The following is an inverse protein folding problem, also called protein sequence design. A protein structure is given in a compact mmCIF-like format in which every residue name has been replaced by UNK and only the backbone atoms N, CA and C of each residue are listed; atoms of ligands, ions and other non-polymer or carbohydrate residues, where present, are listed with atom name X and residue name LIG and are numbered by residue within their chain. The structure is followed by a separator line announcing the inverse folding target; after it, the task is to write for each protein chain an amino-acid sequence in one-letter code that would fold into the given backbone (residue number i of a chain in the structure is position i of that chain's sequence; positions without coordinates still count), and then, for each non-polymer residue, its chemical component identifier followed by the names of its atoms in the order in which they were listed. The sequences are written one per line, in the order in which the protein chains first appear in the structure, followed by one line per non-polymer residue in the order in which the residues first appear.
data_IF_097496305986
#
_entry.id   IF_097496305986
#
_cell.length_a   1.000
_cell.length_b   1.000
_cell.length_c   1.000
_cell.angle_alpha   90.00
_cell.angle_beta   90.00
_cell.angle_gamma   90.00
#
_symmetry.space_group_name_H-M   'P 1'
#
loop_
_entity.id
_entity.type
_entity.pdbx_description
1 polymer ?
#
# COMPACT_ATOMS: atom_id res chain seq x y z
N UNK A 1 27.57 -9.50 -9.86
CA UNK A 1 27.82 -9.18 -8.78
C UNK A 1 26.27 -9.62 -8.07
N UNK A 2 26.28 -10.28 -7.23
CA UNK A 2 24.91 -10.67 -6.37
C UNK A 2 25.09 -9.50 -5.42
N UNK A 3 23.73 -8.47 -5.46
CA UNK A 3 23.72 -7.66 -4.28
C UNK A 3 23.38 -7.72 -2.85
N UNK A 4 24.62 -6.87 -2.73
CA UNK A 4 24.78 -7.14 -0.79
C UNK A 4 23.04 -7.52 -0.51
N UNK A 5 22.05 -6.95 -0.92
CA UNK A 5 20.71 -7.28 -0.08
C UNK A 5 19.99 -8.56 -0.58
N UNK A 6 20.73 -9.10 -1.50
CA UNK A 6 19.99 -10.76 -1.90
C UNK A 6 20.29 -11.67 -0.45
N UNK A 7 21.33 -11.33 0.04
CA UNK A 7 21.38 -12.55 1.60
C UNK A 7 20.24 -12.42 2.55
N UNK A 8 20.16 -13.60 2.86
CA UNK A 8 19.24 -13.96 3.93
C UNK A 8 19.04 -12.93 5.28
N UNK A 9 20.52 -12.82 5.62
CA UNK A 9 20.59 -11.80 7.10
C UNK A 9 20.33 -10.91 6.82
N UNK A 10 20.31 -9.97 5.60
CA UNK A 10 19.64 -8.09 5.62
C UNK A 10 18.17 -8.46 5.22
N UNK A 11 17.29 -9.52 4.86
CA UNK A 11 16.17 -9.47 4.50
C UNK A 11 15.43 -10.07 5.98
N UNK A 12 15.99 -10.91 6.63
CA UNK A 12 15.56 -10.39 7.84
C UNK A 12 15.78 -9.09 8.90
N UNK A 13 16.98 -8.23 8.74
CA UNK A 13 17.49 -7.27 9.64
C UNK A 13 15.83 -6.52 8.98
N UNK A 14 15.70 -6.01 7.81
CA UNK A 14 15.01 -5.32 7.10
C UNK A 14 13.04 -5.17 7.87
N UNK A 15 12.97 -7.10 7.70
CA UNK A 15 11.77 -7.35 8.11
C UNK A 15 11.76 -6.93 9.96
N UNK A 16 12.73 -6.82 10.55
CA UNK A 16 12.97 -6.54 12.10
C UNK A 16 12.60 -5.52 11.81
N UNK A 17 13.43 -4.14 11.03
CA UNK A 17 12.81 -2.70 11.05
C UNK A 17 11.20 -2.60 10.69
N UNK A 18 10.84 -3.24 9.67
CA UNK A 18 9.40 -2.93 9.53
C UNK A 18 8.66 -3.22 10.79
N UNK A 19 8.52 -4.00 11.46
CA UNK A 19 8.04 -4.88 12.77
C UNK A 19 8.33 -3.68 13.56
N UNK A 20 9.30 -3.31 14.05
CA UNK A 20 9.61 -2.63 14.91
C UNK A 20 8.91 -0.86 15.03
N UNK A 21 8.85 -0.62 13.53
CA UNK A 21 8.67 1.01 13.55
C UNK A 21 6.64 0.90 13.32
N UNK A 22 6.11 -0.42 13.00
CA UNK A 22 4.65 -0.82 13.11
C UNK A 22 4.28 -1.31 14.52
N UNK A 23 5.19 -2.15 15.22
CA UNK A 23 4.73 -1.92 16.58
C UNK A 23 4.93 -0.58 17.46
N UNK A 24 6.37 -0.11 17.56
CA UNK A 24 6.20 1.23 18.35
C UNK A 24 4.99 2.38 17.85
N UNK A 25 4.90 2.43 16.48
CA UNK A 25 3.38 3.05 15.83
C UNK A 25 1.98 2.50 16.72
N UNK A 26 1.50 0.83 16.91
CA UNK A 26 0.76 0.59 17.52
C UNK A 26 1.10 1.07 19.43
N UNK A 27 1.96 0.72 19.66
CA UNK A 27 2.22 1.26 21.55
C UNK A 27 2.45 2.70 21.47
N UNK A 28 2.78 3.22 21.00
CA UNK A 28 3.30 5.00 20.50
C UNK A 28 1.22 5.88 20.35
N UNK A 29 0.96 5.54 19.70
CA UNK A 29 -0.61 5.64 19.44
C UNK A 29 -1.54 5.28 20.85
N UNK A 30 -1.29 4.24 21.01
CA UNK A 30 -2.31 3.38 22.37
C UNK A 30 -1.99 4.46 23.22
N UNK A 31 -0.24 4.98 24.06
CA UNK A 31 -0.31 5.63 24.73
C UNK A 31 -0.57 7.14 24.60
N UNK A 32 -1.53 7.81 23.70
CA UNK A 32 -1.72 8.79 23.51
C UNK A 32 -1.22 9.80 22.62
N UNK A 33 0.51 9.24 21.96
CA UNK A 33 1.10 9.98 21.37
C UNK A 33 0.76 10.22 19.48
N UNK A 34 -0.61 9.85 19.54
CA UNK A 34 -1.59 10.05 18.48
C UNK A 34 -0.49 10.88 17.43
N UNK A 35 -0.44 11.98 17.08
CA UNK A 35 -0.40 13.35 16.70
C UNK A 35 1.38 12.78 15.85
N UNK A 36 1.77 12.39 17.06
CA UNK A 36 3.33 12.54 16.86
C UNK A 36 3.47 11.35 16.17
N UNK A 37 3.24 10.10 16.07
CA UNK A 37 3.09 8.92 15.42
C UNK A 37 2.12 9.48 13.24
N UNK A 38 1.20 9.94 13.87
CA UNK A 38 0.36 10.07 11.96
C UNK A 38 0.93 11.02 11.44
N UNK A 39 1.67 12.13 11.95
CA UNK A 39 2.16 12.89 11.08
C UNK A 39 3.54 12.39 10.74
N UNK A 40 4.29 11.15 11.26
CA UNK A 40 5.10 10.34 10.65
C UNK A 40 4.76 9.22 9.54
N UNK A 41 3.81 9.27 9.22
CA UNK A 41 2.98 8.38 8.01
C UNK A 41 3.96 8.21 6.53
N UNK A 42 4.25 9.39 6.51
CA UNK A 42 4.97 9.77 5.23
C UNK A 42 5.93 9.27 5.30
N UNK A 43 6.51 9.26 6.37
CA UNK A 43 8.02 8.76 6.68
C UNK A 43 8.18 7.22 6.56
N UNK A 44 7.14 6.46 7.02
CA UNK A 44 7.08 5.20 7.66
C UNK A 44 6.63 4.07 6.20
N UNK A 45 6.01 5.00 5.03
CA UNK A 45 5.45 4.98 4.08
C UNK A 45 6.92 4.82 3.07
N UNK A 46 7.29 6.13 3.36
CA UNK A 46 9.06 6.19 2.53
C UNK A 46 10.07 4.99 2.89
N UNK A 47 10.07 4.48 3.95
CA UNK A 47 10.18 2.91 5.00
C UNK A 47 9.85 1.88 4.34
N UNK A 48 8.99 2.15 3.90
CA UNK A 48 8.21 0.35 3.33
C UNK A 48 8.99 0.54 1.91
N UNK A 49 8.60 1.74 1.10
CA UNK A 49 9.34 1.67 0.03
C UNK A 49 10.72 1.59 -0.20
N UNK A 50 11.49 1.95 0.62
CA UNK A 50 12.83 1.47 -0.13
C UNK A 50 13.22 -0.02 0.57
N UNK A 51 12.83 -0.43 1.74
CA UNK A 51 12.49 -2.19 1.96
C UNK A 51 12.19 -2.75 0.66
N UNK A 52 11.53 -2.69 -0.17
CA UNK A 52 10.72 -2.68 -1.67
C UNK A 52 11.82 -2.79 -2.41
N UNK A 53 11.88 -1.47 -2.50
CA UNK A 53 13.01 -1.32 -3.68
C UNK A 53 14.87 -1.91 -3.35
N UNK A 54 14.92 -2.30 -2.24
CA UNK A 54 17.01 -2.79 -2.06
C UNK A 54 15.85 -4.46 -1.95
N UNK A 55 14.98 -4.95 -1.39
CA UNK A 55 15.07 -6.39 -0.88
C UNK A 55 13.79 -7.09 -2.16
N UNK A 56 12.88 -6.67 -2.69
CA UNK A 56 12.39 -6.59 -3.81
C UNK A 56 13.64 -6.34 -4.89
N UNK A 57 13.71 -7.22 -5.96
CA UNK A 57 14.29 -7.52 -6.92
C UNK A 57 13.88 -6.44 -7.91
N UNK A 58 14.32 -5.52 -7.95
CA UNK A 58 13.95 -4.50 -9.20
C UNK A 58 14.62 -4.19 -9.92
N UNK A 59 15.41 -5.14 -10.33
CA UNK A 59 16.67 -5.41 -11.41
C UNK A 59 16.53 -5.63 -12.98
N UNK A 60 15.20 -4.69 -13.41
CA UNK A 60 15.22 -4.46 -14.74
C UNK A 60 14.41 -3.85 -14.85
N UNK A 61 14.58 -3.20 -16.46
CA UNK A 61 14.09 -1.70 -16.78
C UNK A 61 12.50 -2.08 -16.84
N UNK A 62 11.97 -3.27 -16.89
CA UNK A 62 10.22 -3.72 -17.14
C UNK A 62 10.12 -3.07 -15.83
N UNK A 63 10.29 -3.84 -15.24
CA UNK A 63 9.90 -3.86 -13.77
C UNK A 63 9.77 -2.03 -13.22
N UNK A 64 10.96 -1.56 -13.45
CA UNK A 64 10.63 0.13 -13.31
C UNK A 64 9.72 0.64 -13.83
N UNK A 65 9.74 0.80 -15.31
CA UNK A 65 8.69 0.90 -16.04
C UNK A 65 6.93 0.42 -15.27
N UNK A 66 6.72 -0.33 -14.91
CA UNK A 66 5.44 -0.87 -14.39
C UNK A 66 4.92 -0.40 -13.12
N UNK A 67 5.91 -0.28 -11.93
CA UNK A 67 5.96 0.56 -10.96
C UNK A 67 5.89 1.76 -10.97
N UNK A 68 6.52 2.28 -12.28
CA UNK A 68 5.79 3.93 -12.51
C UNK A 68 4.57 3.93 -13.04
N UNK A 69 4.01 3.03 -14.16
CA UNK A 69 2.81 2.52 -14.41
C UNK A 69 1.84 2.92 -13.52
N UNK A 70 2.14 2.21 -13.03
CA UNK A 70 0.61 1.82 -11.25
C UNK A 70 0.81 2.58 -10.63
N UNK A 71 2.13 3.47 -10.62
CA UNK A 71 1.92 4.73 -9.38
C UNK A 71 1.59 5.64 -10.07
N UNK A 72 1.68 6.26 -11.61
CA UNK A 72 1.36 7.28 -12.14
C UNK A 72 -0.21 6.95 -12.18
N UNK A 73 -0.72 6.01 -12.37
CA UNK A 73 -1.98 5.44 -12.86
C UNK A 73 -2.83 5.57 -11.47
N UNK A 74 -2.39 5.43 -10.20
CA UNK A 74 -2.68 5.78 -9.32
C UNK A 74 -3.20 6.85 -8.99
N UNK A 75 -2.03 7.77 -8.82
CA UNK A 75 -2.22 9.32 -8.94
C UNK A 75 -3.10 9.71 -9.50
N UNK A 76 -3.39 9.31 -10.71
CA UNK A 76 -4.48 9.79 -11.97
C UNK A 76 -5.60 9.45 -11.94
N UNK A 77 -5.91 8.52 -11.28
CA UNK A 77 -7.49 7.48 -10.92
C UNK A 77 -8.13 8.55 -9.57
N UNK A 78 -6.58 8.98 -8.30
CA UNK A 78 -7.71 9.72 -7.26
C UNK A 78 -7.36 10.73 -7.33
N UNK A 79 -6.51 11.56 -8.82
CA UNK A 79 -7.01 13.05 -9.26
C UNK A 79 -8.31 13.12 -9.62
N UNK A 80 -8.91 12.27 -10.84
CA UNK A 80 -10.30 11.78 -10.65
C UNK A 80 -10.98 11.92 -9.55
N UNK A 81 -10.74 11.17 -8.76
CA UNK A 81 -11.87 11.21 -7.48
C UNK A 81 -11.69 12.52 -6.65
N UNK A 82 -10.45 12.96 -6.68
CA UNK A 82 -10.69 14.17 -5.91
C UNK A 82 -11.00 15.24 -6.41
N UNK A 83 -10.58 15.44 -7.77
CA UNK A 83 -11.53 16.89 -8.46
C UNK A 83 -12.58 16.69 -8.65
N UNK A 84 -13.08 16.07 -9.14
CA UNK A 84 -14.55 15.67 -10.01
C UNK A 84 -15.38 14.77 -9.35
N UNK A 85 -15.15 13.89 -8.09
CA UNK A 85 -15.88 13.10 -7.36
C UNK A 85 -16.21 12.11 -8.36
N UNK A 86 -15.21 11.40 -9.06
CA UNK A 86 -15.27 9.84 -9.66
C UNK A 86 -14.51 9.00 -8.94
N UNK A 87 -15.04 7.65 -9.38
CA UNK A 87 -14.77 6.41 -8.69
C UNK A 87 -15.42 5.91 -7.59
N UNK A 88 -14.25 6.89 -6.43
CA UNK A 88 -14.45 6.56 -5.08
C UNK A 88 -15.57 6.74 -4.32
N UNK A 89 -16.26 8.13 -4.86
CA UNK A 89 -17.01 9.08 -4.23
C UNK A 89 -16.56 10.48 -3.99
N UNK A 90 -17.09 11.27 -2.72
CA UNK A 90 -16.61 12.69 -2.33
C UNK A 90 -15.75 12.77 -1.16
N UNK A 91 -14.27 12.81 -1.17
CA UNK A 91 -13.35 12.56 -0.16
C UNK A 91 -12.50 14.09 -0.41
N UNK A 92 -11.68 13.98 0.89
CA UNK A 92 -10.16 14.97 0.46
C UNK A 92 -9.43 14.09 1.42
N UNK A 93 -7.85 14.67 0.74
CA UNK A 93 -6.88 14.49 2.02
C UNK A 93 -6.55 15.58 3.07
N UNK A 94 -6.30 14.67 3.73
CA UNK A 94 -5.56 15.05 4.94
C UNK A 94 -4.36 15.49 4.59
N UNK A 95 -3.45 15.98 5.97
CA UNK A 95 -1.75 16.25 6.05
C UNK A 95 -1.02 15.63 6.03
N UNK A 96 -1.19 14.42 7.07
CA UNK A 96 -0.35 13.69 7.58
C UNK A 96 0.27 12.28 6.20
N UNK A 97 -0.33 12.32 4.89
CA UNK A 97 0.21 11.59 3.66
C UNK A 97 1.26 11.91 3.40
N UNK A 98 1.04 13.08 3.21
CA UNK A 98 2.35 13.59 2.88
C UNK A 98 1.94 14.82 1.92
N UNK A 99 3.41 15.54 1.32
CA UNK A 99 3.11 16.41 0.35
C UNK A 99 1.78 16.50 -0.88
N UNK A 100 0.93 16.94 -1.35
CA UNK A 100 -0.37 16.87 -2.03
C UNK A 100 0.10 18.09 -3.68
N UNK A 101 -0.08 17.34 -4.81
CA UNK A 101 -0.38 18.02 -5.54
C UNK A 101 -1.97 18.09 -6.24
N UNK A 102 -2.51 19.27 -6.33
CA UNK A 102 -3.73 19.26 -6.56
C UNK A 102 -4.60 18.66 -5.66
N UNK A 103 -4.76 18.47 -4.34
CA UNK A 103 -5.07 17.73 -3.24
C UNK A 103 -5.21 15.98 -3.29
N UNK A 104 -4.02 15.79 -4.13
CA UNK A 104 -3.54 14.33 -4.02
C UNK A 104 -1.87 14.28 -3.51
N UNK A 105 -1.68 13.41 -2.80
CA UNK A 105 -0.52 13.46 -2.09
C UNK A 105 0.13 12.50 -2.71
N UNK A 106 1.56 12.67 -3.15
CA UNK A 106 2.60 12.10 -3.81
C UNK A 106 2.78 10.94 -4.15
N UNK A 107 2.68 10.67 -2.39
CA UNK A 107 2.90 9.14 -1.95
C UNK A 107 1.87 8.30 -2.12
N UNK A 108 0.67 8.26 -2.30
CA UNK A 108 -0.86 7.53 -2.72
C UNK A 108 -0.35 6.62 -4.00
N UNK A 109 0.58 7.26 -4.74
CA UNK A 109 1.17 6.70 -6.11
C UNK A 109 1.85 5.53 -6.03
N UNK A 110 2.99 6.28 -4.48
CA UNK A 110 3.59 4.93 -4.24
C UNK A 110 2.99 3.35 -3.06
N UNK A 111 2.40 3.95 -3.12
CA UNK A 111 1.45 3.32 -2.08
C UNK A 111 0.68 1.90 -3.45
N UNK A 112 -0.14 2.76 -4.32
CA UNK A 112 -0.31 2.00 -5.22
C UNK A 112 0.30 0.95 -6.01
N UNK A 113 1.70 1.90 -6.24
CA UNK A 113 2.36 0.72 -6.81
C UNK A 113 2.99 -0.77 -5.92
N UNK A 114 3.47 0.39 -4.52
CA UNK A 114 3.87 -1.23 -3.84
C UNK A 114 2.90 -2.06 -3.79
N UNK A 115 1.71 -1.70 -3.30
CA UNK A 115 0.51 -2.71 -2.86
C UNK A 115 -0.12 -3.33 -4.53
N UNK A 116 0.31 -2.77 -5.21
CA UNK A 116 0.65 -4.17 -6.43
C UNK A 116 1.57 -4.94 -6.68
N UNK A 117 2.37 -4.82 -6.39
CA UNK A 117 3.74 -5.41 -5.93
C UNK A 117 4.64 -6.40 -5.50
N UNK A 118 3.66 -6.21 -3.79
CA UNK A 118 3.76 -6.76 -3.00
C UNK A 118 2.53 -7.79 -2.93
N UNK A 119 1.22 -7.65 -3.19
CA UNK A 119 0.22 -8.18 -3.12
C UNK A 119 0.08 -9.41 -4.41
N UNK A 120 0.82 -8.94 -5.69
CA UNK A 120 1.25 -9.95 -6.64
C UNK A 120 2.36 -10.67 -6.51
N UNK A 121 3.39 -10.46 -5.96
CA UNK A 121 4.36 -11.20 -5.27
C UNK A 121 3.84 -12.28 -4.87
N UNK A 122 3.07 -12.29 -3.66
CA UNK A 122 2.20 -13.14 -2.68
C UNK A 122 1.78 -13.82 -3.38
N UNK A 123 0.55 -13.58 -4.41
CA UNK A 123 -0.20 -14.14 -4.84
C UNK A 123 0.03 -15.14 -5.94
N UNK A 124 1.03 -14.79 -6.38
CA UNK A 124 1.85 -15.78 -7.82
C UNK A 124 2.64 -16.82 -6.39
N UNK A 125 2.56 -17.08 -5.66
CA UNK A 125 2.65 -18.48 -4.29
C UNK A 125 1.09 -19.30 -3.80
N UNK A 126 0.41 -18.60 -4.22
CA UNK A 126 -1.32 -18.49 -4.32
C UNK A 126 -1.38 -19.59 -4.98
N UNK A 127 -1.68 -19.75 -6.64
CA UNK A 127 -1.61 -19.73 -8.30
C UNK A 127 -1.10 -19.68 -8.71
N UNK A 128 -1.32 -20.78 -9.69
CA UNK A 128 -0.43 -20.45 -10.91
C UNK A 128 -1.30 -20.03 -12.21
N UNK A 129 -2.86 -19.99 -12.04
CA UNK A 129 -3.79 -19.55 -12.65
C UNK A 129 -3.55 -17.75 -12.84
N UNK A 130 -2.78 -16.82 -13.58
CA UNK A 130 -3.05 -15.44 -13.93
C UNK A 130 -4.58 -14.55 -13.28
N UNK A 131 -5.23 -15.29 -13.60
CA UNK A 131 -7.05 -14.77 -13.19
C UNK A 131 -7.33 -15.11 -11.74
N UNK A 132 -6.98 -16.30 -11.35
CA UNK A 132 -7.11 -16.18 -10.00
C UNK A 132 -5.72 -15.85 -8.55
N UNK A 133 -4.98 -15.64 -9.41
CA UNK A 133 -3.31 -14.87 -8.51
C UNK A 133 -4.15 -13.36 -8.78
N UNK A 134 -4.53 -13.00 -9.68
CA UNK A 134 -4.90 -11.60 -9.91
C UNK A 134 -6.17 -11.26 -9.03
N UNK A 135 -7.20 -12.21 -9.03
CA UNK A 135 -8.25 -11.91 -7.74
C UNK A 135 -7.67 -12.19 -6.66
N UNK A 136 -6.81 -12.59 -6.50
CA UNK A 136 -6.64 -13.07 -5.09
C UNK A 136 -5.70 -11.93 -4.57
N UNK A 137 -4.92 -11.53 -4.98
CA UNK A 137 -3.85 -10.33 -4.90
C UNK A 137 -5.02 -8.75 -4.56
N UNK A 138 -6.17 -8.50 -5.46
CA UNK A 138 -7.19 -7.76 -5.44
C UNK A 138 -7.47 -7.81 -4.16
N UNK A 139 -8.07 -9.32 -3.97
CA UNK A 139 -8.46 -9.77 -2.13
C UNK A 139 -7.69 -8.95 -1.33
N UNK A 140 -6.44 -9.40 -1.38
CA UNK A 140 -5.48 -8.79 -0.79
C UNK A 140 -5.44 -6.87 -0.21
N UNK A 141 -5.31 -6.17 -1.36
CA UNK A 141 -5.48 -4.94 -1.56
C UNK A 141 -7.31 -4.49 -0.86
N UNK A 142 -8.06 -5.22 -1.27
CA UNK A 142 -9.48 -4.67 -0.73
C UNK A 142 -9.48 -4.85 0.42
N UNK A 143 -9.18 -5.99 1.31
CA UNK A 143 -9.13 -6.51 3.02
C UNK A 143 -8.48 -5.24 3.41
N UNK A 144 -6.96 -4.84 3.26
CA UNK A 144 -6.26 -3.67 3.51
C UNK A 144 -6.83 -2.10 3.45
N UNK A 145 -7.97 -2.26 2.58
CA UNK A 145 -8.54 -0.75 2.14
C UNK A 145 -9.14 -0.97 3.26
N UNK A 146 -10.38 -2.39 3.50
CA UNK A 146 -11.29 -1.91 4.28
C UNK A 146 -10.78 -1.86 5.80
N UNK A 147 -9.68 -2.37 6.45
CA UNK A 147 -9.29 -1.45 7.62
C UNK A 147 -8.40 -0.26 7.57
N UNK A 148 -7.91 0.27 6.64
CA UNK A 148 -7.24 1.67 6.60
C UNK A 148 -8.60 2.62 6.38
N UNK A 149 -9.60 2.17 5.46
CA UNK A 149 -10.68 3.22 5.64
C UNK A 149 -11.73 3.34 6.52
N UNK A 150 -11.72 3.32 7.80
CA UNK A 150 -12.09 3.39 8.97
C UNK A 150 -11.34 4.23 9.90
N UNK A 151 -9.93 3.97 9.38
CA UNK A 151 -8.90 4.75 10.54
C UNK A 151 -7.90 6.04 9.67
N UNK A 152 -8.11 5.79 8.50
CA UNK A 152 -8.26 7.09 7.54
C UNK A 152 -8.29 8.58 8.00
N UNK A 153 -9.64 8.79 8.58
CA UNK A 153 -10.14 10.07 9.14
C UNK A 153 -9.12 10.43 10.64
N UNK A 154 -9.04 9.59 11.30
CA UNK A 154 -8.74 9.28 12.56
C UNK A 154 -6.69 9.65 12.40
N UNK A 155 -6.64 9.56 11.62
CA UNK A 155 -5.16 9.51 11.16
C UNK A 155 -4.91 10.97 10.54
N UNK A 156 -5.70 11.16 9.70
CA UNK A 156 -5.88 12.53 9.23
C UNK A 156 -4.93 12.20 7.67
N UNK A 157 -5.29 10.99 7.30
CA UNK A 157 -5.13 10.19 5.78
C UNK A 157 -6.25 10.59 4.96
N UNK A 158 -7.57 10.99 5.09
CA UNK A 158 -8.43 11.35 4.11
C UNK A 158 -9.90 11.21 4.71
N UNK A 159 -10.53 12.00 4.80
CA UNK A 159 -12.42 11.62 5.39
C UNK A 159 -13.15 11.63 4.08
N UNK A 160 -14.12 11.24 3.77
CA UNK A 160 -15.13 11.13 3.28
C UNK A 160 -16.29 12.19 3.52
N UNK A 161 -17.36 12.81 2.89
CA UNK A 161 -17.95 13.90 2.68
C UNK A 161 -19.25 13.19 3.67
N UNK A 162 -19.40 11.77 3.80
CA UNK A 162 -20.36 11.16 4.12
C UNK A 162 -20.30 10.46 5.94
N UNK A 163 -18.52 11.03 6.24
CA UNK A 163 -17.90 10.44 7.27
C UNK A 163 -17.74 8.96 7.16
N UNK A 164 -17.84 7.87 5.98
CA UNK A 164 -17.33 6.68 5.92
C UNK A 164 -17.20 6.59 4.40
N UNK A 165 -16.65 5.21 4.03
CA UNK A 165 -16.60 4.78 2.45
C UNK A 165 -17.48 4.38 1.84
N UNK A 166 -17.89 4.83 0.98
CA UNK A 166 -18.83 4.55 -0.04
C UNK A 166 -19.05 3.33 -0.49
N UNK A 167 -19.49 2.41 -1.06
CA UNK A 167 -19.63 1.27 -1.48
C UNK A 167 -18.66 1.26 -2.58
N UNK A 168 -19.00 2.52 -3.57
CA UNK A 168 -17.74 3.04 -5.16
C UNK A 168 -16.82 3.52 -4.79
N UNK A 169 -16.25 3.53 -3.23
CA UNK A 169 -14.57 3.48 -2.99
C UNK A 169 -14.10 1.63 -3.51
N UNK A 170 -14.77 0.79 -2.55
CA UNK A 170 -14.31 -0.74 -2.57
C UNK A 170 -14.77 -1.34 -4.02
N UNK A 171 -15.50 -0.69 -4.64
CA UNK A 171 -15.79 -1.14 -6.22
C UNK A 171 -14.58 -0.86 -6.74
N UNK A 172 -14.49 0.74 -6.91
CA UNK A 172 -13.30 0.93 -7.50
C UNK A 172 -12.07 0.86 -7.31
N UNK A 173 -11.83 0.43 -6.03
CA UNK A 173 -9.93 -0.10 -5.71
C UNK A 173 -10.24 -1.79 -6.32
N UNK A 174 -11.30 -2.26 -6.21
CA UNK A 174 -11.70 -3.45 -6.67
C UNK A 174 -11.38 -3.76 -8.14
N UNK A 175 -11.67 -3.12 -9.14
CA UNK A 175 -11.35 -2.92 -10.44
C UNK A 175 -9.97 -2.46 -10.78
N UNK A 176 -9.72 -1.49 -10.13
CA UNK A 176 -8.58 -0.98 -10.44
C UNK A 176 -7.35 -1.75 -9.94
N UNK A 177 -7.49 -2.12 -8.49
CA UNK A 177 -6.65 -2.80 -8.44
C UNK A 177 -6.38 -4.23 -9.15
N UNK A 178 -7.60 -5.03 -9.69
CA UNK A 178 -7.56 -6.29 -10.01
C UNK A 178 -7.12 -6.00 -11.82
N UNK A 179 -7.36 -4.97 -12.31
CA UNK A 179 -6.64 -4.56 -13.52
C UNK A 179 -5.10 -4.55 -13.68
N UNK A 180 -4.70 -3.62 -12.33
CA UNK A 180 -2.70 -3.62 -12.14
C UNK A 180 -2.20 -4.86 -11.69
N UNK A 181 -2.93 -5.67 -11.08
CA UNK A 181 -2.97 -7.20 -10.48
C UNK A 181 -2.38 -8.12 -12.11
N UNK A 182 -3.94 -8.20 -12.75
CA UNK A 182 -3.84 -8.72 -14.18
C UNK A 182 -2.29 -8.20 -15.04
N UNK A 183 -2.73 -7.26 -15.45
CA UNK A 183 -1.07 -6.32 -16.04
C UNK A 183 0.11 -7.14 -15.47
N UNK A 184 0.25 -7.13 -13.91
CA UNK A 184 1.43 -7.18 -13.23
C UNK A 184 2.03 -8.87 -13.79
N UNK A 185 0.77 -9.54 -13.05
CA UNK A 185 1.28 -11.16 -13.87
C UNK A 185 1.04 -11.36 -15.36
N UNK A 186 0.18 -10.85 -16.26
CA UNK A 186 0.55 -10.87 -17.62
C UNK A 186 1.88 -10.76 -18.05
N UNK A 187 2.53 -9.40 -17.24
CA UNK A 187 4.05 -8.86 -16.99
C UNK A 187 5.11 -10.25 -16.85
N UNK A 188 4.38 -11.28 -15.87
CA UNK A 188 5.12 -12.50 -15.41
C UNK A 188 6.10 -11.87 -14.47
N UNK A 189 6.00 -10.95 -13.78
CA UNK A 189 6.39 -9.91 -12.36
C UNK A 189 7.01 -10.52 -11.74
N UNK A 190 8.09 -11.18 -10.92
CA UNK A 190 8.62 -11.88 -9.93
C UNK A 190 9.01 -11.19 -9.17
N UNK A 191 8.82 -11.34 -7.57
CA UNK A 191 9.86 -10.50 -6.31
C UNK A 191 9.90 -11.60 -5.34
N UNK A 192 10.26 -10.81 -4.18
CA UNK A 192 10.47 -11.94 -2.94
C UNK A 192 8.99 -11.88 -1.96
N UNK A 193 8.93 -13.34 -2.35
CA UNK A 193 7.61 -13.39 -1.47
C UNK A 193 8.11 -13.14 0.03
N UNK A 194 8.94 -13.38 0.99
CA UNK A 194 9.23 -13.22 2.16
C UNK A 194 9.31 -12.02 2.48
N UNK A 195 9.66 -10.96 1.90
CA UNK A 195 9.70 -9.68 2.19
C UNK A 195 8.35 -8.69 1.69
N UNK A 196 8.06 -9.33 0.54
CA UNK A 196 6.46 -8.95 0.06
C UNK A 196 5.22 -8.94 1.35
N UNK A 197 5.58 -10.11 1.55
CA UNK A 197 4.52 -10.80 2.60
C UNK A 197 4.73 -10.15 3.97
N UNK A 198 5.61 -9.45 4.52
CA UNK A 198 6.04 -9.03 5.66
C UNK A 198 5.70 -7.64 5.29
N UNK A 199 5.56 -7.17 4.21
CA UNK A 199 5.75 -5.44 4.45
C UNK A 199 3.83 -5.06 4.07
N UNK A 200 3.11 -6.39 3.06
CA UNK A 200 1.37 -6.32 3.45
C UNK A 200 1.15 -6.81 4.82
N UNK A 201 1.98 -7.73 5.40
CA UNK A 201 1.26 -8.30 7.54
C UNK A 201 1.94 -6.71 8.08
N UNK A 202 2.63 -6.36 8.09
CA UNK A 202 2.61 -5.24 9.03
C UNK A 202 1.80 -3.93 8.84
N UNK A 203 1.33 -3.67 7.81
CA UNK A 203 0.07 -2.71 7.43
C UNK A 203 -1.39 -3.60 7.56
N UNK A 204 -1.22 -4.76 7.57
CA UNK A 204 -2.25 -5.19 7.99
C UNK A 204 -2.72 -5.14 9.42
N UNK A 205 -1.52 -5.67 9.99
CA UNK A 205 -1.85 -5.95 11.09
C UNK A 205 -1.96 -4.82 12.57
N UNK A 206 -1.52 -3.75 11.70
CA UNK A 206 -1.44 -2.04 11.87
C UNK A 206 -2.88 -1.91 12.02
N UNK A 207 -3.66 -1.81 10.83
CA UNK A 207 -4.48 -1.20 10.54
C UNK A 207 -5.76 -2.19 11.32
N UNK A 208 -5.54 -3.21 11.64
CA UNK A 208 -6.35 -4.34 12.05
C UNK A 208 -6.39 -3.88 13.94
N UNK A 209 -5.29 -3.62 14.30
CA UNK A 209 -5.05 -3.56 15.57
C UNK A 209 -5.93 -1.96 16.03
N UNK A 210 -6.16 -0.97 14.51
CA UNK A 210 -6.50 0.25 15.33
C UNK A 210 -8.27 0.33 15.07
N UNK A 211 -8.23 -0.47 13.65
CA UNK A 211 -10.25 -0.79 13.87
C UNK A 211 -10.45 -1.50 14.83
N UNK A 212 -9.93 -1.64 15.72
CA UNK A 212 -10.30 -2.89 17.53
C UNK A 212 -9.86 -2.29 18.44
N UNK A 213 -9.50 -1.14 18.29
CA UNK A 213 -9.01 -0.29 19.25
C UNK A 213 -9.70 1.35 19.54
N UNK A 214 -10.11 1.71 18.45
CA UNK A 214 -11.05 2.94 18.03
C UNK A 214 -12.93 2.55 17.90
#
# INVERSE_FOLDING_TARGET
MKSLFSEKKYVFIAIGILWLFHISGIIGISLGFQDWFASRTALNLLIMFMALIFFFPMDTLKKWAFFFLFGLSGVFVEYLGVTFGLFFGEYAYGDNFGPKISGVPLLIGINWAMLTFICGAVANKLSDNIFLKSLLGTFMMLLLDLFMEKIAPIFDFWEFTGGYAPVDNYIAWGIISFIFLLIFHFAKIKGNFLISFHLYLVQLVFFIYFYVYY
#
